data_IF_894383776847
#
_entry.id   IF_894383776847
#
_cell.length_a   1.000
_cell.length_b   1.000
_cell.length_c   1.000
_cell.angle_alpha   90.00
_cell.angle_beta   90.00
_cell.angle_gamma   90.00
#
_symmetry.space_group_name_H-M   'P 1'
#
loop_
_entity.id
_entity.type
_entity.pdbx_description
1 polymer ?
#
# COMPACT_ATOMS: atom_id res chain seq x y z
N UNK A 1 -15.48 0.43 11.25
CA UNK A 1 -14.66 1.43 9.94
C UNK A 1 -15.58 1.95 9.70
N UNK A 2 -17.11 1.60 8.92
CA UNK A 2 -17.65 2.42 8.04
C UNK A 2 -18.28 3.65 9.13
N UNK A 3 -18.79 3.17 9.92
CA UNK A 3 -19.51 4.36 10.70
C UNK A 3 -18.42 5.23 10.83
N UNK A 4 -17.30 5.30 11.67
CA UNK A 4 -16.38 5.90 11.85
C UNK A 4 -16.54 6.87 10.68
N UNK A 5 -16.11 6.00 9.51
CA UNK A 5 -16.03 6.76 8.42
C UNK A 5 -17.13 8.06 7.85
N UNK A 6 -18.00 7.67 7.86
CA UNK A 6 -19.31 8.42 7.76
C UNK A 6 -19.39 9.42 8.43
N UNK A 7 -18.68 9.61 9.86
CA UNK A 7 -19.18 10.37 10.75
C UNK A 7 -18.16 11.94 9.96
N UNK A 8 -16.73 11.11 10.38
CA UNK A 8 -15.59 11.44 9.43
C UNK A 8 -16.04 12.71 8.12
N UNK A 9 -16.79 12.50 7.27
CA UNK A 9 -17.41 12.41 5.88
C UNK A 9 -18.20 13.59 6.15
N UNK A 10 -18.87 13.43 7.05
CA UNK A 10 -20.12 14.65 7.20
C UNK A 10 -19.12 15.79 8.53
N UNK A 11 -19.00 15.32 9.25
CA UNK A 11 -17.77 16.70 9.95
C UNK A 11 -16.68 17.30 9.20
N UNK A 12 -15.73 16.63 8.22
CA UNK A 12 -14.92 17.17 7.67
C UNK A 12 -13.54 17.31 8.78
N UNK A 13 -14.06 16.55 9.83
CA UNK A 13 -12.87 15.90 11.18
C UNK A 13 -12.51 14.69 11.23
N UNK A 14 -10.98 14.82 11.67
CA UNK A 14 -10.30 13.83 12.12
C UNK A 14 -10.26 13.91 13.29
N UNK A 15 -10.41 13.17 14.01
CA UNK A 15 -10.39 13.44 15.97
C UNK A 15 -9.62 12.03 16.65
N UNK A 16 -8.64 12.50 16.33
CA UNK A 16 -7.54 10.91 17.50
C UNK A 16 -7.60 12.06 18.68
N UNK A 17 -7.01 10.65 19.75
CA UNK A 17 -6.58 11.36 21.00
C UNK A 17 -5.88 12.48 21.75
N UNK A 18 -5.63 13.05 20.32
CA UNK A 18 -5.03 14.13 20.89
C UNK A 18 -4.33 15.41 20.05
N UNK A 19 -5.33 14.71 18.73
CA UNK A 19 -4.89 15.83 17.70
C UNK A 19 -6.16 15.79 16.93
N UNK A 20 -6.63 17.13 16.22
CA UNK A 20 -7.80 17.32 15.17
C UNK A 20 -7.29 17.62 14.11
N UNK A 21 -7.63 17.10 13.11
CA UNK A 21 -7.28 17.78 11.65
C UNK A 21 -8.45 17.91 11.40
N UNK A 22 -9.01 19.10 10.55
CA UNK A 22 -9.76 19.29 9.53
C UNK A 22 -9.82 18.82 8.07
N UNK A 23 -10.43 18.42 7.44
CA UNK A 23 -10.21 18.12 5.83
C UNK A 23 -10.50 19.16 5.50
N UNK A 24 -9.71 19.44 3.98
CA UNK A 24 -10.38 20.71 3.32
C UNK A 24 -10.22 20.25 1.92
N UNK A 25 -11.31 20.42 0.56
CA UNK A 25 -11.65 20.08 -0.43
C UNK A 25 -10.13 19.27 -1.29
N UNK A 26 -9.03 20.06 -1.10
CA UNK A 26 -7.59 19.50 -1.35
C UNK A 26 -7.57 18.52 -0.62
N UNK A 27 -7.54 17.94 0.07
CA UNK A 27 -7.20 16.67 0.48
C UNK A 27 -7.73 15.63 0.23
N UNK A 28 -6.46 14.49 0.31
CA UNK A 28 -7.13 13.24 0.19
C UNK A 28 -6.65 11.77 0.73
N UNK A 29 -7.69 11.47 1.19
CA UNK A 29 -7.77 10.47 2.06
C UNK A 29 -7.96 8.80 1.84
N UNK A 30 -6.55 8.47 1.92
CA UNK A 30 -6.77 6.92 2.23
C UNK A 30 -6.99 6.30 3.10
N UNK A 31 -7.36 5.09 3.46
CA UNK A 31 -7.83 4.09 4.09
C UNK A 31 -7.13 3.06 3.67
N UNK A 32 -5.84 2.19 4.40
CA UNK A 32 -5.03 1.01 3.90
C UNK A 32 -6.23 0.02 5.38
N UNK A 33 -6.03 -1.39 4.31
CA UNK A 33 -5.96 -2.11 5.33
C UNK A 33 -5.82 -3.44 3.97
N UNK A 34 -5.59 -4.83 5.30
CA UNK A 34 -5.27 -5.74 4.61
C UNK A 34 -6.46 -7.02 4.55
N UNK A 35 -5.94 -7.88 3.75
CA UNK A 35 -7.55 -8.66 3.55
C UNK A 35 -7.47 -9.89 4.29
N UNK A 36 -6.26 -10.43 4.66
CA UNK A 36 -5.95 -11.77 5.72
C UNK A 36 -7.37 -12.48 5.85
N UNK A 37 -7.52 -12.15 7.09
CA UNK A 37 -8.58 -12.67 8.32
C UNK A 37 -9.62 -12.26 7.81
N UNK A 38 -9.52 -10.89 6.94
CA UNK A 38 -10.74 -9.81 7.24
C UNK A 38 -11.25 -9.73 5.74
N UNK A 39 -11.55 -10.64 4.98
CA UNK A 39 -12.36 -10.87 4.01
C UNK A 39 -13.60 -10.91 3.73
N UNK A 40 -14.28 -11.87 5.05
CA UNK A 40 -15.64 -11.43 5.59
C UNK A 40 -16.22 -9.71 5.60
N UNK A 41 -15.34 -9.26 6.06
CA UNK A 41 -15.85 -7.69 6.67
C UNK A 41 -15.46 -6.61 5.18
N UNK A 42 -14.90 -7.19 4.64
CA UNK A 42 -14.57 -6.09 3.06
C UNK A 42 -16.24 -6.79 2.51
N UNK A 43 -16.47 -7.86 2.27
CA UNK A 43 -17.91 -8.06 1.87
C UNK A 43 -19.03 -7.61 1.94
N UNK A 44 -19.21 -6.86 3.67
CA UNK A 44 -20.11 -6.50 3.93
C UNK A 44 -20.09 -5.34 4.12
N UNK A 45 -18.98 -4.15 3.86
CA UNK A 45 -18.63 -3.13 3.77
C UNK A 45 -18.95 -2.52 1.93
N UNK A 46 -19.75 -1.95 2.07
CA UNK A 46 -19.97 -1.56 0.64
C UNK A 46 -18.82 -0.23 -0.01
N UNK A 47 -17.64 -1.49 0.04
CA UNK A 47 -16.15 -0.43 0.19
C UNK A 47 -15.92 -0.07 -1.45
N UNK A 48 -16.85 -0.79 -2.82
CA UNK A 48 -16.22 -0.64 -4.07
C UNK A 48 -17.53 -0.14 -4.93
N UNK A 49 -18.84 -0.25 -4.63
CA UNK A 49 -19.94 0.34 -5.47
C UNK A 49 -20.07 1.91 -4.73
N UNK A 50 -19.60 2.43 -4.03
CA UNK A 50 -20.46 3.71 -3.44
C UNK A 50 -20.04 5.01 -4.21
N UNK A 51 -18.83 5.78 -3.40
CA UNK A 51 -18.58 7.39 -3.55
C UNK A 51 -17.03 7.60 -3.67
N UNK A 52 -16.48 7.65 -4.85
CA UNK A 52 -14.99 8.26 -4.76
C UNK A 52 -14.90 9.57 -4.50
N UNK A 53 -15.81 10.39 -4.39
CA UNK A 53 -15.74 11.06 -3.60
C UNK A 53 -15.38 11.80 -2.23
N UNK A 54 -15.15 11.05 -1.12
CA UNK A 54 -15.11 10.88 0.09
C UNK A 54 -14.22 9.96 0.56
N UNK A 55 -13.06 9.82 0.18
CA UNK A 55 -11.95 9.00 -0.18
C UNK A 55 -11.32 7.44 -0.28
N UNK A 56 -10.64 6.98 -0.53
CA UNK A 56 -9.95 5.80 -1.06
C UNK A 56 -9.63 4.70 -0.12
N UNK A 57 -10.17 3.23 -0.75
CA UNK A 57 -9.51 2.36 0.21
C UNK A 57 -8.59 1.71 -0.75
N UNK A 58 -7.62 1.45 -0.17
CA UNK A 58 -6.05 0.95 -0.57
C UNK A 58 -6.48 -0.80 0.26
N UNK A 59 -6.80 -1.32 -0.22
CA UNK A 59 -6.61 -3.35 0.22
C UNK A 59 -5.27 -4.17 -0.46
N UNK A 60 -4.68 -4.41 0.66
CA UNK A 60 -3.59 -5.72 0.32
C UNK A 60 -3.79 -6.88 0.38
N UNK A 61 -3.79 -7.91 -0.48
CA UNK A 61 -3.41 -9.30 0.17
C UNK A 61 -2.61 -10.20 -0.60
N UNK A 62 -1.69 -10.73 0.87
CA UNK A 62 -2.73 -10.88 2.14
C UNK A 62 -2.82 -9.62 2.97
N UNK A 63 -1.45 -9.02 2.74
CA UNK A 63 -1.03 -7.32 3.70
C UNK A 63 -0.28 -6.54 3.04
N UNK A 64 0.06 -5.24 3.66
CA UNK A 64 0.96 -4.31 2.96
C UNK A 64 2.35 -5.38 2.82
N UNK A 65 3.13 -5.89 3.18
CA UNK A 65 4.05 -6.31 3.26
C UNK A 65 4.17 -6.94 1.40
N UNK A 66 3.02 -7.29 1.03
CA UNK A 66 2.93 -7.65 -0.85
C UNK A 66 3.42 -5.93 -1.39
N UNK A 67 2.86 -4.78 -0.79
CA UNK A 67 3.52 -4.16 -1.77
C UNK A 67 5.02 -3.67 -1.59
N UNK A 68 5.58 -3.58 -0.25
CA UNK A 68 6.74 -3.89 -0.22
C UNK A 68 7.81 -4.65 -1.17
N UNK A 69 7.21 -5.86 -0.85
CA UNK A 69 8.09 -7.06 -1.52
C UNK A 69 7.99 -6.47 -3.32
N UNK A 70 7.16 -6.16 -3.89
CA UNK A 70 7.13 -5.43 -4.93
C UNK A 70 7.84 -4.43 -5.45
N UNK A 71 8.11 -3.41 -4.33
CA UNK A 71 9.49 -2.46 -4.47
C UNK A 71 10.95 -3.10 -4.55
N UNK A 72 10.83 -4.21 -4.48
CA UNK A 72 12.55 -4.92 -4.49
C UNK A 72 12.92 -6.53 -5.32
N UNK A 73 11.18 -6.56 -5.39
CA UNK A 73 11.03 -8.20 -6.26
C UNK A 73 9.93 -8.28 -7.26
N UNK A 74 9.54 -9.23 -8.14
CA UNK A 74 8.41 -9.05 -8.92
C UNK A 74 8.07 -10.61 -9.49
N UNK A 75 8.53 -11.70 -8.59
CA UNK A 75 8.21 -13.09 -8.73
C UNK A 75 7.41 -14.10 -7.63
N UNK A 76 6.11 -13.21 -7.36
CA UNK A 76 5.61 -13.01 -6.56
C UNK A 76 4.85 -15.16 -6.60
N UNK A 77 4.75 -15.75 -7.65
CA UNK A 77 4.40 -17.00 -7.78
C UNK A 77 5.56 -18.15 -7.37
N UNK A 78 6.91 -17.57 -7.60
CA UNK A 78 7.91 -18.62 -7.02
C UNK A 78 8.50 -17.78 -5.78
N UNK A 79 8.12 -16.52 -5.21
CA UNK A 79 9.15 -16.66 -4.26
C UNK A 79 8.26 -16.68 -2.73
N UNK A 80 6.91 -16.21 -3.21
CA UNK A 80 5.79 -16.53 -1.65
C UNK A 80 4.77 -17.66 -2.38
N UNK A 81 5.56 -19.04 -2.92
CA UNK A 81 5.40 -19.91 -3.10
C UNK A 81 4.23 -20.53 -1.87
N UNK A 82 5.07 -20.67 -0.87
CA UNK A 82 4.51 -21.36 0.42
C UNK A 82 3.15 -20.76 0.77
N UNK A 83 2.85 -19.13 0.15
CA UNK A 83 1.68 -18.49 1.48
C UNK A 83 0.32 -19.55 0.42
N UNK A 84 0.63 -19.88 -0.18
CA UNK A 84 -0.43 -20.80 -0.86
C UNK A 84 -0.83 -22.19 0.21
N UNK A 85 -0.23 -22.49 0.57
CA UNK A 85 -0.31 -23.62 1.73
C UNK A 85 -0.53 -23.50 3.27
N UNK A 86 -0.90 -21.84 3.36
CA UNK A 86 -1.12 -21.40 4.71
C UNK A 86 -2.50 -20.92 4.53
N UNK A 87 -3.78 -21.12 6.12
CA UNK A 87 -4.62 -20.61 6.25
C UNK A 87 -4.74 -19.03 5.99
N UNK A 88 -5.58 -18.44 5.81
CA UNK A 88 -5.85 -16.86 5.54
C UNK A 88 -5.26 -16.44 6.59
N UNK A 89 -5.52 -16.44 8.02
CA UNK A 89 -5.31 -15.45 8.82
C UNK A 89 -3.37 -15.87 9.15
N UNK A 90 -2.83 -16.71 8.78
CA UNK A 90 -1.58 -16.91 8.71
C UNK A 90 -0.33 -16.89 7.97
N UNK A 91 -0.91 -15.87 6.64
CA UNK A 91 -0.84 -15.62 5.43
C UNK A 91 0.36 -13.98 5.71
N UNK A 92 -0.49 -13.52 6.24
CA UNK A 92 0.37 -12.23 6.94
C UNK A 92 1.78 -12.27 7.17
N UNK A 93 1.88 -13.00 8.63
CA UNK A 93 2.56 -13.66 9.44
C UNK A 93 3.99 -14.24 8.69
N UNK A 94 3.41 -15.03 7.59
CA UNK A 94 4.56 -15.92 6.66
C UNK A 94 5.03 -14.70 5.84
N UNK A 95 4.19 -13.66 5.05
CA UNK A 95 4.91 -13.02 4.76
C UNK A 95 6.17 -12.04 5.20
N UNK A 96 6.16 -11.81 6.16
CA UNK A 96 7.10 -11.03 7.20
C UNK A 96 8.01 -12.27 7.86
N UNK A 97 7.51 -13.13 7.32
CA UNK A 97 8.85 -14.34 7.74
C UNK A 97 9.69 -13.84 6.21
N UNK A 98 9.42 -14.40 5.04
CA UNK A 98 9.62 -14.44 3.66
C UNK A 98 10.30 -12.71 3.54
N UNK A 99 9.81 -12.09 4.05
CA UNK A 99 10.49 -10.64 3.27
C UNK A 99 11.67 -10.54 4.22
N UNK A 100 12.20 -11.24 5.16
CA UNK A 100 13.72 -11.33 5.74
C UNK A 100 14.53 -11.85 5.07
N UNK A 101 13.90 -13.15 4.54
CA UNK A 101 14.78 -13.88 3.99
C UNK A 101 14.90 -13.48 2.50
N UNK A 102 14.49 -12.98 1.57
CA UNK A 102 14.43 -12.79 0.46
C UNK A 102 15.36 -11.83 -0.01
N UNK A 103 14.90 -10.77 0.99
CA UNK A 103 15.54 -9.44 0.72
C UNK A 103 17.21 -9.09 1.70
N UNK A 104 17.85 -8.64 1.53
CA UNK A 104 19.17 -8.34 2.19
C UNK A 104 18.79 -7.19 3.37
N UNK A 105 18.25 -7.49 4.87
CA UNK A 105 18.36 -6.07 5.22
C UNK A 105 16.04 -6.16 5.83
N UNK A 106 15.94 -7.05 4.77
CA UNK A 106 14.12 -6.65 5.13
C UNK A 106 13.58 -6.09 4.18
N UNK A 107 12.32 -6.10 4.15
CA UNK A 107 10.99 -5.19 3.34
C UNK A 107 10.97 -3.90 4.28
N UNK A 108 12.38 -3.06 3.91
CA UNK A 108 12.55 -1.81 4.72
C UNK A 108 11.57 -1.21 3.90
N UNK A 109 10.26 0.07 4.71
CA UNK A 109 9.75 0.60 4.14
C UNK A 109 10.63 2.15 3.99
N UNK A 110 11.43 2.63 4.31
CA UNK A 110 12.01 3.42 3.80
C UNK A 110 12.98 3.26 2.30
N UNK A 111 13.69 2.05 2.22
CA UNK A 111 13.76 1.82 1.09
C UNK A 111 12.70 1.56 0.00
N UNK A 112 11.57 1.12 0.22
CA UNK A 112 10.62 0.63 -0.38
C UNK A 112 10.27 1.93 -1.33
N UNK A 113 10.28 3.27 -0.06
CA UNK A 113 9.56 4.65 -0.72
C UNK A 113 10.76 5.29 -1.98
N UNK A 114 12.08 4.85 -1.65
CA UNK A 114 13.03 5.26 -2.83
C UNK A 114 12.62 4.21 -4.08
N UNK A 115 11.71 2.93 -4.30
CA UNK A 115 11.75 2.18 -5.70
C UNK A 115 10.29 2.01 -5.37
N UNK A 116 9.30 3.08 -5.40
CA UNK A 116 7.94 3.42 -6.15
C UNK A 116 7.74 3.18 -6.98
N UNK A 117 8.61 3.41 -8.43
CA UNK A 117 8.02 3.71 -9.48
C UNK A 117 7.91 2.22 -9.92
N UNK A 118 9.09 1.73 -9.56
CA UNK A 118 9.55 -0.08 -9.37
C UNK A 118 7.80 -0.66 -8.74
N UNK A 119 7.76 -0.52 -7.90
CA UNK A 119 6.57 -0.89 -6.91
C UNK A 119 5.28 -0.92 -7.64
N UNK A 120 5.19 0.04 -8.20
CA UNK A 120 3.93 0.59 -8.89
C UNK A 120 3.89 -0.57 -10.52
N UNK A 121 4.97 -0.67 -10.71
CA UNK A 121 5.21 -1.18 -12.10
C UNK A 121 4.41 -3.05 -11.75
N UNK A 122 5.04 -3.22 -11.13
CA UNK A 122 5.21 -4.52 -10.44
C UNK A 122 3.66 -4.82 -9.63
N UNK A 123 3.44 -4.28 -8.73
CA UNK A 123 2.42 -4.11 -8.12
C UNK A 123 0.81 -3.89 -9.41
N UNK A 124 1.08 -3.09 -10.75
CA UNK A 124 -0.72 -3.11 -11.57
C UNK A 124 -0.15 -4.42 -12.47
N UNK A 125 0.91 -4.97 -12.81
CA UNK A 125 1.55 -6.08 -13.12
C UNK A 125 0.78 -7.55 -12.85
N UNK A 126 0.85 -7.61 -11.53
CA UNK A 126 0.41 -8.89 -10.75
C UNK A 126 -1.65 -8.29 -9.93
N UNK A 127 -1.87 -7.28 -10.44
CA UNK A 127 -3.04 -6.92 -9.93
C UNK A 127 -4.07 -7.34 -10.34
N UNK A 128 -4.97 -8.14 -9.34
CA UNK A 128 -6.50 -8.86 -10.07
C UNK A 128 -7.08 -8.74 -8.73
N UNK A 129 -8.85 -8.76 -9.05
CA UNK A 129 -9.74 -8.82 -8.22
C UNK A 129 -10.48 -10.02 -8.54
N UNK A 130 -11.22 -10.47 -7.40
CA UNK A 130 -12.03 -11.13 -7.44
C UNK A 130 -13.60 -10.84 -7.78
N UNK A 131 -14.50 -11.74 -7.73
CA UNK A 131 -15.93 -11.35 -7.97
C UNK A 131 -16.71 -10.27 -7.10
N UNK A 132 -15.77 -10.38 -5.92
CA UNK A 132 -16.51 -9.35 -5.11
C UNK A 132 -15.68 -7.74 -5.11
N UNK A 133 -14.66 -7.87 -6.11
CA UNK A 133 -13.82 -6.51 -6.55
C UNK A 133 -12.72 -6.83 -5.22
N UNK A 134 -12.52 -7.60 -4.43
CA UNK A 134 -11.59 -7.66 -3.21
C UNK A 134 -10.25 -8.31 -4.07
N UNK A 135 -8.99 -7.57 -4.13
CA UNK A 135 -7.74 -7.93 -4.45
C UNK A 135 -7.78 -9.33 -4.06
N UNK A 136 -6.86 -10.00 -5.26
CA UNK A 136 -6.75 -11.52 -5.13
C UNK A 136 -5.34 -11.77 -4.49
N UNK A 137 -5.30 -12.86 -4.10
CA UNK A 137 -3.76 -13.40 -3.26
C UNK A 137 -2.35 -12.68 -4.24
N UNK A 138 -1.62 -12.02 -3.69
CA UNK A 138 -0.50 -11.02 -4.38
C UNK A 138 -0.97 -10.23 -5.08
N UNK A 139 -1.93 -9.38 -4.69
CA UNK A 139 -2.40 -8.43 -5.66
C UNK A 139 -2.73 -7.10 -4.36
N UNK A 140 -2.24 -5.68 -4.57
CA UNK A 140 -2.30 -4.64 -3.30
C UNK A 140 -2.84 -3.61 -4.46
N UNK A 141 -3.53 -2.80 -4.10
CA UNK A 141 -3.75 -1.44 -4.48
C UNK A 141 -3.26 0.01 -4.25
N UNK A 142 -1.86 -0.61 -3.45
CA UNK A 142 -0.87 0.30 -2.68
C UNK A 142 -0.47 1.21 -3.84
N UNK A 143 -0.30 1.05 -5.31
CA UNK A 143 0.14 1.22 -6.12
C UNK A 143 -0.86 2.76 -6.79
N UNK A 144 -2.14 3.03 -6.76
CA UNK A 144 -2.77 3.71 -6.80
C UNK A 144 -2.65 5.09 -5.86
N UNK A 145 -2.31 4.55 -4.42
CA UNK A 145 -1.55 5.65 -3.58
C UNK A 145 -0.54 5.97 -3.93
N UNK A 146 0.39 5.05 -4.38
CA UNK A 146 1.85 5.43 -4.35
C UNK A 146 2.01 6.35 -5.58
N UNK A 147 1.15 6.08 -6.48
CA UNK A 147 1.09 7.00 -7.93
C UNK A 147 0.83 8.28 -7.89
N UNK A 148 -0.13 8.70 -7.09
CA UNK A 148 -0.92 9.82 -6.49
C UNK A 148 0.46 10.77 -5.42
N UNK A 149 1.12 9.99 -4.56
CA UNK A 149 2.19 10.46 -3.96
C UNK A 149 3.35 10.95 -4.83
N UNK A 150 3.81 10.60 -5.87
CA UNK A 150 4.43 10.46 -6.89
C UNK A 150 4.25 11.90 -7.50
N UNK A 151 2.97 11.78 -8.29
CA UNK A 151 2.28 12.63 -9.13
C UNK A 151 2.53 13.74 -7.71
N UNK A 152 1.86 14.02 -6.77
CA UNK A 152 1.71 15.19 -5.95
C UNK A 152 2.95 16.06 -5.60
N UNK A 153 4.11 14.63 -5.27
CA UNK A 153 5.10 15.38 -5.05
C UNK A 153 5.78 16.06 -5.98
N UNK A 154 6.14 16.10 -7.15
CA UNK A 154 6.68 15.78 -8.32
C UNK A 154 5.64 17.36 -9.28
N UNK A 155 4.61 17.89 -8.72
CA UNK A 155 3.79 18.57 -9.55
C UNK A 155 3.96 19.97 -9.33
N UNK A 156 4.96 20.47 -8.60
CA UNK A 156 5.67 21.57 -8.53
C UNK A 156 6.96 22.21 -8.59
N UNK A 157 7.82 20.96 -7.77
CA UNK A 157 9.85 20.88 -7.66
C UNK A 157 9.95 19.89 -7.69
N UNK A 158 9.41 19.16 -8.63
CA UNK A 158 9.84 17.62 -8.77
C UNK A 158 10.49 16.61 -7.78
N UNK A 159 10.33 17.01 -6.46
CA UNK A 159 10.75 16.50 -5.19
C UNK A 159 10.81 15.27 -5.02
N UNK A 160 10.28 14.13 -5.32
CA UNK A 160 10.54 12.83 -5.65
C UNK A 160 11.65 12.57 -5.88
N UNK A 161 11.68 13.07 -7.60
CA UNK A 161 13.05 13.14 -8.03
C UNK A 161 14.07 13.79 -7.75
N UNK A 162 14.29 14.82 -7.02
CA UNK A 162 15.71 15.19 -6.48
C UNK A 162 15.87 14.26 -5.01
N UNK A 163 15.15 14.14 -4.82
CA UNK A 163 15.31 13.05 -3.57
C UNK A 163 15.78 11.39 -3.67
N UNK A 164 15.15 10.87 -5.04
CA UNK A 164 15.91 9.81 -5.65
C UNK A 164 17.02 10.21 -6.00
N UNK A 165 17.36 11.44 -6.80
CA UNK A 165 18.90 11.80 -7.48
C UNK A 165 19.59 11.74 -5.74
N UNK A 166 19.29 12.27 -4.93
CA UNK A 166 20.29 13.48 -3.71
C UNK A 166 20.97 11.94 -3.02
N UNK A 167 19.82 10.61 -2.79
CA UNK A 167 19.99 9.30 -1.92
C UNK A 167 21.03 8.70 -3.02
N UNK A 168 21.24 7.98 -4.01
CA UNK A 168 21.93 7.43 -5.21
C UNK A 168 23.28 8.45 -5.05
N UNK A 169 23.49 10.01 -5.23
CA UNK A 169 24.79 10.57 -5.32
C UNK A 169 25.51 10.17 -3.85
N UNK A 170 24.17 10.24 -2.58
CA UNK A 170 25.06 10.11 -1.57
C UNK A 170 26.04 8.47 -1.36
N UNK A 171 25.12 7.61 -1.65
CA UNK A 171 25.48 6.52 -2.12
C UNK A 171 27.25 6.15 -2.84
N UNK A 172 26.53 6.91 -3.97
CA UNK A 172 28.14 6.51 -4.35
C UNK A 172 28.93 6.94 -3.94
N UNK A 173 29.01 8.16 -3.24
CA UNK A 173 29.81 9.19 -2.42
C UNK A 173 30.66 8.01 -0.85
N UNK A 174 29.52 7.44 -0.20
CA UNK A 174 29.96 6.48 0.85
C UNK A 174 30.64 5.15 0.18
N UNK A 175 30.61 5.09 -1.18
CA UNK A 175 31.14 3.84 -2.15
C UNK A 175 32.91 4.00 -2.40
N UNK A 176 33.00 5.33 -1.93
CA UNK A 176 34.51 5.71 -2.66
C UNK A 176 35.43 5.82 -1.38
#
# INVERSE_FOLDING_TARGET
MQAIWSAIQQSGEVSLTNQHYQLDEMDKVFLLSDVDEFYDQFVKIDCVAGNQQAGQWIISNPCFEVWLYYCFKNEPETDLASLKTFDLAKRSQEMKHLGNLLVPGGLNPLWAFEQMAEGIAHSREHYAEDEQSIPILYATQMHEMAQYLIDMMNRTANEYHEFIQRKQAWREQMKK
#
